data_IF_909775624711
#
_entry.id   IF_909775624711
#
_cell.length_a   1.000
_cell.length_b   1.000
_cell.length_c   1.000
_cell.angle_alpha   90.00
_cell.angle_beta   90.00
_cell.angle_gamma   90.00
#
_symmetry.space_group_name_H-M   'P 1'
#
loop_
_entity.id
_entity.type
_entity.pdbx_description
1 polymer ?
#
# COMPACT_ATOMS: atom_id res chain seq x y z
N UNK A 1 0.94 7.54 21.97
CA UNK A 1 1.56 9.02 21.78
C UNK A 1 1.58 8.83 20.01
N UNK A 2 2.08 10.24 18.90
CA UNK A 2 1.80 10.26 17.40
C UNK A 2 2.52 9.06 16.74
N UNK A 3 3.50 8.70 17.11
CA UNK A 3 4.56 7.94 16.60
C UNK A 3 4.20 6.15 16.93
N UNK A 4 3.27 6.23 17.83
CA UNK A 4 2.80 5.12 18.03
C UNK A 4 1.80 4.59 17.18
N UNK A 5 0.87 5.56 17.38
CA UNK A 5 -0.56 5.31 16.27
C UNK A 5 -0.12 5.16 15.11
N UNK A 6 1.30 5.85 14.69
CA UNK A 6 1.33 5.83 13.54
C UNK A 6 2.40 4.00 13.10
N UNK A 7 3.25 3.80 13.95
CA UNK A 7 3.35 2.45 13.63
C UNK A 7 1.98 1.40 13.61
N UNK A 8 1.12 1.61 14.68
CA UNK A 8 0.06 0.94 14.43
C UNK A 8 -0.68 1.12 13.45
N UNK A 9 -0.82 2.37 12.67
CA UNK A 9 -2.08 2.44 11.39
C UNK A 9 -0.88 1.57 10.52
N UNK A 10 0.23 1.66 9.89
CA UNK A 10 1.16 1.23 9.09
C UNK A 10 0.95 -0.59 9.42
N UNK A 11 1.20 -1.11 10.44
CA UNK A 11 0.84 -2.39 10.94
C UNK A 11 -0.48 -2.39 10.27
N UNK A 12 -1.53 -2.21 10.32
CA UNK A 12 -2.89 -2.56 10.29
C UNK A 12 -2.84 -2.39 8.81
N UNK A 13 -2.86 -1.11 8.03
CA UNK A 13 -2.99 -0.99 7.00
C UNK A 13 -2.19 -2.18 5.70
N UNK A 14 -0.92 -2.31 6.19
CA UNK A 14 0.28 -3.28 5.34
C UNK A 14 -0.32 -4.68 5.34
N UNK A 15 -0.86 -5.03 6.36
CA UNK A 15 -1.50 -6.68 6.95
C UNK A 15 -2.61 -6.26 5.76
N UNK A 16 -3.81 -5.38 6.06
CA UNK A 16 -4.73 -5.08 4.93
C UNK A 16 -4.58 -5.22 3.47
N UNK A 17 -3.10 -4.30 3.05
CA UNK A 17 -3.05 -4.12 1.66
C UNK A 17 -2.87 -6.38 1.33
N UNK A 18 -1.85 -6.74 2.43
CA UNK A 18 -1.35 -7.85 1.99
C UNK A 18 -2.45 -8.93 1.61
N UNK A 19 -3.55 -8.61 2.43
CA UNK A 19 -4.59 -9.67 2.02
C UNK A 19 -5.41 -9.29 1.61
N UNK A 20 -5.44 -7.75 0.74
CA UNK A 20 -6.54 -7.49 -0.34
C UNK A 20 -5.39 -8.29 -1.94
N UNK A 21 -4.45 -7.51 -2.06
CA UNK A 21 -2.96 -8.17 -2.84
C UNK A 21 -3.44 -9.80 -3.29
N UNK A 22 -2.97 -10.06 -1.89
CA UNK A 22 -3.06 -11.75 -1.89
C UNK A 22 -4.32 -12.04 -2.58
N UNK A 23 -5.32 -11.96 -2.31
CA UNK A 23 -6.72 -12.21 -2.87
C UNK A 23 -7.18 -11.98 -4.49
N UNK A 24 -6.31 -10.94 -4.90
CA UNK A 24 -6.60 -10.65 -6.32
C UNK A 24 -5.57 -11.70 -7.01
N UNK A 25 -4.45 -11.93 -6.11
CA UNK A 25 -3.52 -13.57 -6.93
C UNK A 25 -4.54 -14.39 -7.01
N UNK A 26 -5.20 -14.78 -6.15
CA UNK A 26 -5.67 -16.19 -5.89
C UNK A 26 -6.86 -16.56 -5.98
N UNK A 27 -7.85 -15.37 -6.55
CA UNK A 27 -9.15 -15.47 -6.58
C UNK A 27 -9.08 -14.93 -8.16
N UNK A 28 -10.06 -15.70 -9.65
CA UNK A 28 -9.44 -15.46 -10.84
C UNK A 28 -10.12 -13.98 -10.92
N UNK A 29 -11.32 -14.02 -10.40
CA UNK A 29 -12.55 -13.23 -10.90
C UNK A 29 -12.19 -11.61 -10.24
N UNK A 30 -10.75 -11.99 -9.51
CA UNK A 30 -10.26 -10.38 -8.69
C UNK A 30 -9.34 -10.14 -9.64
N UNK A 31 -8.49 -11.38 -10.06
CA UNK A 31 -7.70 -11.24 -11.01
C UNK A 31 -7.56 -10.50 -12.08
N UNK A 32 -8.49 -10.63 -12.40
CA UNK A 32 -9.49 -9.25 -14.28
C UNK A 32 -8.65 -8.11 -13.96
N UNK A 33 -9.20 -8.10 -12.88
CA UNK A 33 -9.01 -6.43 -12.20
C UNK A 33 -7.65 -5.92 -11.96
N UNK A 34 -7.07 -6.91 -11.24
CA UNK A 34 -5.56 -6.77 -10.84
C UNK A 34 -4.65 -6.82 -12.44
N UNK A 35 -4.90 -7.78 -13.43
CA UNK A 35 -4.14 -7.75 -14.62
C UNK A 35 -3.50 -6.17 -15.08
N UNK A 36 -4.27 -5.27 -15.02
CA UNK A 36 -4.24 -4.38 -15.52
C UNK A 36 -2.45 -3.54 -14.33
N UNK A 37 -2.69 -3.55 -13.23
CA UNK A 37 -1.70 -3.52 -12.47
C UNK A 37 -0.46 -3.91 -12.78
N UNK A 38 -0.75 -5.39 -12.94
CA UNK A 38 0.35 -6.15 -13.96
C UNK A 38 1.34 -5.98 -15.06
N UNK A 39 -0.05 -5.32 -15.80
CA UNK A 39 0.50 -4.99 -17.29
C UNK A 39 1.35 -3.67 -18.06
N UNK A 40 2.58 -3.32 -16.72
CA UNK A 40 3.40 -2.28 -16.73
C UNK A 40 4.44 -2.98 -17.28
N UNK A 41 4.72 -2.74 -17.89
CA UNK A 41 6.33 -3.04 -19.19
C UNK A 41 7.40 -2.95 -18.74
N UNK A 42 7.64 -1.38 -18.31
CA UNK A 42 8.62 -0.91 -17.67
C UNK A 42 8.14 0.63 -16.28
N UNK A 43 8.98 -0.35 -15.59
CA UNK A 43 8.53 -0.04 -13.98
C UNK A 43 9.03 1.71 -13.75
N UNK A 44 8.33 2.25 -13.62
CA UNK A 44 8.85 3.39 -12.85
C UNK A 44 7.43 4.10 -11.67
N UNK A 45 8.27 4.78 -11.29
CA UNK A 45 7.02 5.43 -10.14
C UNK A 45 5.65 5.69 -10.39
N UNK A 46 5.29 6.24 -11.84
CA UNK A 46 3.64 6.22 -12.39
C UNK A 46 3.09 4.63 -12.49
N UNK A 47 3.89 3.89 -12.24
CA UNK A 47 3.73 2.26 -11.79
C UNK A 47 2.50 2.12 -10.73
N UNK A 48 2.50 2.91 -9.98
CA UNK A 48 2.11 2.97 -8.61
C UNK A 48 0.66 3.54 -9.00
N UNK A 49 0.05 4.03 -9.59
CA UNK A 49 -1.02 4.41 -9.98
C UNK A 49 -1.69 4.04 -11.49
N UNK A 50 -0.97 3.19 -12.38
CA UNK A 50 -1.63 1.93 -12.84
C UNK A 50 -2.06 0.64 -12.04
N UNK A 51 -3.70 1.29 -11.98
CA UNK A 51 -4.79 -0.41 -11.20
C UNK A 51 -5.98 0.39 -11.93
N UNK A 52 -6.36 -0.77 -11.83
CA UNK A 52 -8.13 -0.64 -12.52
C UNK A 52 -8.78 -0.10 -11.41
N UNK A 53 -9.78 0.46 -11.00
CA UNK A 53 -10.54 1.71 -10.04
C UNK A 53 -11.17 0.32 -9.12
N UNK A 54 -11.38 -0.80 -9.30
CA UNK A 54 -11.74 -1.66 -8.18
C UNK A 54 -10.98 -2.55 -7.68
N UNK A 55 -9.28 -2.53 -7.93
CA UNK A 55 -8.01 -2.96 -7.31
C UNK A 55 -7.79 -1.92 -6.41
N UNK A 56 -8.21 -0.57 -6.49
CA UNK A 56 -7.65 0.83 -5.78
C UNK A 56 -8.76 0.75 -4.71
N UNK A 57 -10.27 0.66 -5.03
CA UNK A 57 -11.20 0.82 -4.13
C UNK A 57 -11.16 -0.52 -3.05
N UNK A 58 -11.01 -1.72 -3.70
CA UNK A 58 -10.81 -2.97 -2.58
C UNK A 58 -9.80 -2.66 -2.17
N UNK A 59 -8.70 -2.63 -2.47
CA UNK A 59 -7.23 -2.28 -1.05
C UNK A 59 -7.34 -1.39 -0.16
N UNK A 60 -7.93 0.03 -0.68
CA UNK A 60 -8.27 0.87 0.07
C UNK A 60 -9.16 0.55 1.34
N UNK A 61 -10.66 0.52 0.60
CA UNK A 61 -11.58 -0.20 1.73
C UNK A 61 -10.88 -1.18 3.03
N UNK A 62 -10.20 -2.54 1.83
CA UNK A 62 -10.11 -3.31 3.45
C UNK A 62 -8.91 -2.81 4.09
N UNK A 63 -8.20 -1.83 3.93
CA UNK A 63 -6.46 -1.34 4.33
C UNK A 63 -7.22 -0.40 5.46
N UNK A 64 -7.83 0.86 5.07
CA UNK A 64 -8.44 2.11 5.16
C UNK A 64 -9.64 1.76 6.63
N UNK A 65 -10.53 0.90 6.23
CA UNK A 65 -11.77 0.67 6.99
C UNK A 65 -11.36 0.27 8.61
N UNK A 66 -10.29 -0.34 9.06
CA UNK A 66 -10.13 -0.37 10.12
C UNK A 66 -9.85 1.09 10.84
N UNK A 67 -8.94 1.83 10.27
CA UNK A 67 -7.98 2.38 10.85
C UNK A 67 -9.56 3.92 10.85
N UNK A 68 -10.75 3.91 10.49
CA UNK A 68 -11.21 4.77 10.82
C UNK A 68 -12.17 4.76 11.92
N UNK A 69 -12.17 3.15 12.32
CA UNK A 69 -12.90 2.75 13.72
C UNK A 69 -12.21 2.38 14.42
N UNK A 70 -11.09 2.42 14.56
CA UNK A 70 -10.59 2.65 15.65
C UNK A 70 -9.62 3.46 16.30
N UNK A 71 -10.34 4.90 16.09
CA UNK A 71 -10.37 6.27 16.77
C UNK A 71 -8.47 6.67 17.20
N UNK A 72 -7.59 6.69 15.61
CA UNK A 72 -6.91 7.05 15.54
C UNK A 72 -6.82 8.58 15.34
N UNK A 73 -5.47 9.38 15.81
CA UNK A 73 -5.60 10.91 15.75
C UNK A 73 -5.34 11.09 14.39
N UNK A 74 -5.98 12.59 14.11
CA UNK A 74 -6.06 13.35 12.32
C UNK A 74 -4.48 13.43 12.31
N UNK A 75 -3.77 13.80 13.20
CA UNK A 75 -2.71 14.12 13.33
C UNK A 75 -1.33 12.94 12.82
N UNK A 76 -1.56 11.89 13.49
CA UNK A 76 -1.45 10.51 13.11
C UNK A 76 -1.64 9.88 11.63
N UNK A 77 -3.11 10.24 11.09
CA UNK A 77 -3.41 9.59 9.79
C UNK A 77 -2.33 10.59 8.79
N UNK A 78 -2.45 11.97 9.16
CA UNK A 78 -1.97 12.48 8.39
C UNK A 78 -0.36 12.24 8.51
N UNK A 79 0.25 11.76 9.12
CA UNK A 79 1.94 11.49 8.94
C UNK A 79 1.47 10.44 8.40
N UNK A 80 0.96 9.44 8.83
CA UNK A 80 0.72 8.23 7.70
C UNK A 80 0.22 8.77 6.32
N UNK A 81 -0.23 9.16 5.97
CA UNK A 81 -0.76 9.38 5.04
C UNK A 81 0.18 10.16 4.01
N UNK A 82 1.39 10.71 4.30
CA UNK A 82 2.44 11.25 4.04
C UNK A 82 3.75 10.16 4.06
N UNK A 83 3.99 9.31 4.52
CA UNK A 83 4.67 8.40 4.43
C UNK A 83 4.32 7.12 3.81
N UNK A 84 2.78 6.81 3.85
CA UNK A 84 2.35 5.76 2.79
C UNK A 84 2.45 6.34 1.68
N UNK A 85 2.53 7.54 1.07
CA UNK A 85 2.57 7.84 -0.36
C UNK A 85 3.96 7.95 -0.99
N UNK A 86 4.97 8.08 -0.30
CA UNK A 86 5.90 8.46 -0.62
C UNK A 86 6.32 7.03 -0.68
N UNK A 87 6.35 6.16 0.19
CA UNK A 87 6.76 4.83 0.54
C UNK A 87 6.14 3.97 -0.95
N UNK A 88 4.83 4.03 -1.41
CA UNK A 88 4.45 3.97 -2.74
C UNK A 88 4.91 4.54 -3.65
N UNK A 89 5.21 5.50 -3.66
CA UNK A 89 6.18 5.89 -5.25
C UNK A 89 7.33 5.37 -5.21
N UNK A 90 8.43 5.08 -3.88
CA UNK A 90 9.86 4.84 -3.87
C UNK A 90 9.50 2.86 -4.29
N UNK A 91 8.61 2.66 -3.62
CA UNK A 91 8.28 0.96 -4.17
C UNK A 91 8.17 0.36 -5.54
N UNK A 92 7.50 1.43 -6.03
CA UNK A 92 7.47 1.24 -7.22
C UNK A 92 8.13 2.02 -8.49
N UNK A 93 9.75 2.60 -8.07
CA UNK A 93 10.47 3.32 -8.45
C UNK A 93 11.35 2.20 -9.54
N UNK A 94 11.91 2.87 -10.43
CA UNK A 94 13.38 1.97 -11.04
C UNK A 94 14.92 2.73 -10.18
N UNK A 95 14.58 2.87 -9.24
CA UNK A 95 15.60 3.72 -8.34
C UNK A 95 16.62 2.41 -7.89
N UNK A 96 17.48 2.68 -8.05
CA UNK A 96 18.36 1.15 -7.34
C UNK A 96 19.31 1.89 -6.06
N UNK A 97 18.67 1.51 -5.13
CA UNK A 97 18.81 2.18 -3.30
C UNK A 97 19.25 0.69 -2.96
N UNK A 98 20.62 0.71 -2.69
CA UNK A 98 21.18 -0.38 -1.80
C UNK A 98 20.96 0.03 -0.05
N UNK A 99 19.58 -0.38 0.14
CA UNK A 99 18.90 -0.33 1.45
C UNK A 99 19.94 -1.46 2.59
N UNK A 100 20.65 -2.45 1.90
CA UNK A 100 21.62 -3.09 2.92
C UNK A 100 20.39 -3.98 3.95
N UNK A 101 20.77 -3.88 4.97
CA UNK A 101 19.64 -4.84 6.10
C UNK A 101 17.96 -3.74 5.94
N UNK A 102 18.08 -2.78 6.30
CA UNK A 102 17.07 -1.99 6.12
C UNK A 102 15.54 -2.32 4.94
N UNK A 103 16.48 -3.09 3.83
CA UNK A 103 15.15 -3.95 2.95
C UNK A 103 14.03 -4.39 3.32
N UNK A 104 14.64 -5.25 4.61
CA UNK A 104 13.47 -6.26 5.20
C UNK A 104 12.23 -5.61 5.81
N UNK A 105 12.72 -3.49 5.93
CA UNK A 105 11.49 -2.82 6.57
C UNK A 105 10.53 -1.57 5.55
N UNK A 106 11.81 -1.69 4.43
CA UNK A 106 11.54 -0.65 3.44
C UNK A 106 11.23 -1.15 2.05
N UNK A 107 11.90 -2.23 1.61
CA UNK A 107 11.37 -2.61 0.34
C UNK A 107 11.41 -3.85 0.12
#
# INVERSE_FOLDING_TARGET
>A
PIWLQVAEIILITDIGVYWAHRAFHEIPALWKFHAVHHGIEELDWLGAFHSHPVDAIVTKAISLTPIFFLGFSEASIAVFSVIYFWHTLLVHSNLRIPFGPLRWLIA
#
